data_IF_291492337146
#
_entry.id   IF_291492337146
#
_cell.length_a   1.000
_cell.length_b   1.000
_cell.length_c   1.000
_cell.angle_alpha   90.00
_cell.angle_beta   90.00
_cell.angle_gamma   90.00
#
_symmetry.space_group_name_H-M   'P 1'
#
loop_
_entity.id
_entity.type
_entity.pdbx_description
1 polymer ?
#
# COMPACT_ATOMS: atom_id res chain seq x y z
N UNK A 1 8.18 -4.61 -5.28
CA UNK A 1 7.42 -3.69 -5.32
C UNK A 1 6.58 -4.61 -5.58
N UNK A 2 6.32 -5.66 -6.70
CA UNK A 2 5.45 -6.73 -7.31
C UNK A 2 5.07 -7.38 -6.31
N UNK A 3 6.10 -8.42 -5.36
CA UNK A 3 5.80 -9.02 -4.28
C UNK A 3 4.85 -9.20 -3.54
N UNK A 4 5.10 -7.76 -3.06
CA UNK A 4 3.98 -7.19 -2.07
C UNK A 4 2.32 -6.76 -2.86
N UNK A 5 2.54 -6.75 -3.87
CA UNK A 5 1.13 -6.47 -4.28
C UNK A 5 0.00 -7.62 -3.90
N UNK A 6 0.86 -9.04 -4.56
CA UNK A 6 0.36 -10.23 -4.54
C UNK A 6 -0.09 -10.64 -2.78
N UNK A 7 1.21 -9.94 -2.26
CA UNK A 7 1.16 -10.59 -0.46
C UNK A 7 -0.02 -9.63 -0.19
N UNK A 8 -0.51 -8.61 -0.45
CA UNK A 8 -1.73 -8.01 0.30
C UNK A 8 -2.96 -8.07 -0.55
N UNK A 9 -2.63 -8.94 -1.47
CA UNK A 9 -4.24 -8.92 -2.45
C UNK A 9 -4.83 -7.96 -2.77
N UNK A 10 -4.39 -6.72 -3.60
CA UNK A 10 -4.97 -5.92 -4.49
C UNK A 10 -4.19 -5.42 -5.59
N UNK A 11 -5.30 -5.19 -6.08
CA UNK A 11 -4.82 -4.51 -7.48
C UNK A 11 -4.00 -2.95 -7.42
N UNK A 12 -3.04 -2.07 -7.57
CA UNK A 12 -2.22 -1.23 -7.73
C UNK A 12 -1.86 -0.80 -9.34
N UNK A 13 -2.86 0.11 -9.51
CA UNK A 13 -2.73 0.65 -11.52
C UNK A 13 -2.01 1.53 -11.54
N UNK A 14 -2.24 2.78 -10.62
CA UNK A 14 -1.21 4.18 -10.90
C UNK A 14 -1.49 4.30 -9.44
N UNK A 15 -0.01 5.20 -9.06
CA UNK A 15 0.59 6.60 -8.28
C UNK A 15 0.96 7.23 -8.56
N UNK A 16 0.91 8.22 -7.54
CA UNK A 16 1.94 9.71 -7.69
C UNK A 16 2.14 9.72 -6.15
N UNK A 17 3.60 10.19 -5.91
CA UNK A 17 4.01 11.26 -4.80
C UNK A 17 4.31 12.50 -4.70
N UNK A 18 3.36 13.15 -3.53
CA UNK A 18 3.98 14.89 -3.89
C UNK A 18 4.79 14.81 -2.49
N UNK A 19 5.31 15.60 -2.35
CA UNK A 19 6.34 16.11 -1.15
C UNK A 19 5.91 15.56 0.46
N UNK A 20 4.19 15.80 0.46
CA UNK A 20 3.57 15.92 1.73
C UNK A 20 2.72 14.67 1.82
N UNK A 21 1.82 14.03 0.50
CA UNK A 21 1.28 12.79 0.61
C UNK A 21 1.25 12.09 -0.48
N UNK A 22 0.58 10.84 -1.02
CA UNK A 22 0.28 9.93 -1.94
C UNK A 22 -1.02 9.82 -2.77
N UNK A 23 -1.30 9.48 -3.83
CA UNK A 23 -2.49 9.00 -4.37
C UNK A 23 -2.38 7.83 -4.95
N UNK A 24 -2.95 7.11 -4.81
CA UNK A 24 -2.97 5.53 -5.52
C UNK A 24 -4.55 5.21 -6.13
N UNK A 25 -4.64 4.90 -7.23
CA UNK A 25 -5.19 3.94 -7.50
C UNK A 25 -5.56 2.36 -7.07
N UNK A 26 -6.30 1.79 -6.19
CA UNK A 26 -6.09 0.40 -5.78
C UNK A 26 -7.87 -0.37 -5.59
N UNK A 27 -7.41 -1.30 -6.21
CA UNK A 27 -8.71 -2.53 -5.97
C UNK A 27 -8.29 -3.52 -5.03
N UNK A 28 -9.19 -3.62 -4.10
CA UNK A 28 -8.86 -4.27 -3.16
C UNK A 28 -10.05 -5.72 -3.73
N UNK A 29 -8.92 -6.85 -3.55
CA UNK A 29 -9.69 -8.32 -3.70
C UNK A 29 -10.72 -8.82 -2.74
N UNK A 30 -12.18 -9.36 -3.13
CA UNK A 30 -12.80 -9.74 -2.23
C UNK A 30 -11.96 -11.00 -1.70
N UNK A 31 -12.82 -11.19 -0.05
CA UNK A 31 -13.41 -10.75 0.77
C UNK A 31 -13.48 -9.30 1.14
N UNK A 32 -12.03 -8.31 1.44
CA UNK A 32 -11.61 -7.81 1.80
C UNK A 32 -12.32 -6.08 1.84
N UNK A 33 -12.37 -5.95 2.59
CA UNK A 33 -13.13 -4.65 3.05
C UNK A 33 -11.64 -3.49 2.25
N UNK A 34 -12.15 -2.23 1.56
CA UNK A 34 -10.69 -0.95 1.73
C UNK A 34 -10.03 -0.71 2.56
N UNK A 35 -10.81 -0.41 3.95
CA UNK A 35 -10.29 -0.03 4.94
C UNK A 35 -9.58 -1.18 5.48
N UNK A 36 -9.19 -2.51 5.76
CA UNK A 36 -8.39 -3.34 6.19
C UNK A 36 -7.58 -3.31 5.14
N UNK A 37 -7.75 -2.89 3.99
CA UNK A 37 -6.33 -2.97 2.92
C UNK A 37 -5.73 -2.21 3.19
N UNK A 38 -6.17 -0.70 3.20
CA UNK A 38 -5.42 0.30 3.55
C UNK A 38 -4.69 0.51 4.79
N UNK A 39 -5.60 -0.06 6.01
CA UNK A 39 -4.91 -0.25 6.93
C UNK A 39 -3.47 -0.85 6.87
N UNK A 40 -3.43 -2.20 6.03
CA UNK A 40 -2.17 -3.24 6.28
C UNK A 40 -0.87 -2.61 5.07
N UNK A 41 -1.57 -1.49 4.31
CA UNK A 41 -0.21 -0.79 3.26
C UNK A 41 0.02 0.15 3.94
N UNK A 42 -0.67 0.91 5.00
CA UNK A 42 0.42 2.47 5.56
C UNK A 42 0.53 1.72 6.83
N UNK A 43 0.78 0.21 7.71
CA UNK A 43 1.43 0.01 8.53
C UNK A 43 2.73 -0.41 7.84
N UNK A 44 2.74 -1.40 7.14
CA UNK A 44 4.06 -2.25 6.18
C UNK A 44 5.04 -0.81 5.59
N UNK A 45 3.89 -0.06 4.79
CA UNK A 45 4.96 1.07 4.36
C UNK A 45 5.98 1.74 5.34
N UNK A 46 5.42 2.31 6.37
CA UNK A 46 5.58 3.05 7.42
C UNK A 46 6.35 2.09 8.36
N UNK A 47 6.63 0.90 8.44
CA UNK A 47 7.51 0.26 8.84
C UNK A 47 9.32 -0.37 8.30
N UNK A 48 8.70 -0.10 6.96
CA UNK A 48 9.94 -0.22 5.51
C UNK A 48 10.70 0.63 5.57
N UNK A 49 9.99 2.35 5.82
CA UNK A 49 10.53 3.72 5.28
C UNK A 49 11.44 3.60 6.68
N UNK A 50 11.27 3.35 8.29
CA UNK A 50 11.48 3.55 9.51
C UNK A 50 12.77 2.82 8.99
N UNK A 51 12.59 1.87 8.88
CA UNK A 51 13.59 0.90 8.76
C UNK A 51 14.89 1.52 7.98
N UNK A 52 14.82 1.93 7.14
CA UNK A 52 15.58 2.10 5.82
C UNK A 52 15.91 3.38 6.58
N UNK A 53 15.85 3.90 7.52
CA UNK A 53 16.19 5.32 7.83
C UNK A 53 17.30 5.17 9.16
N UNK A 54 17.33 4.03 9.64
CA UNK A 54 18.34 3.17 10.75
C UNK A 54 19.70 2.65 9.87
#
# INVERSE_FOLDING_TARGET
>A
MQARRDEHGFLLTAWVFLPDHWHAIVAPRYPKSVSLRMGSIKVSSTRQINTQRR
#
